data_IF_353071694904
#
_entry.id   IF_353071694904
#
_cell.length_a   1.000
_cell.length_b   1.000
_cell.length_c   1.000
_cell.angle_alpha   90.00
_cell.angle_beta   90.00
_cell.angle_gamma   90.00
#
_symmetry.space_group_name_H-M   'P 1'
#
loop_
_entity.id
_entity.type
_entity.pdbx_description
1 polymer ?
#
# COMPACT_ATOMS: atom_id res chain seq x y z
N UNK A 1 5.03 -6.58 -18.45
CA UNK A 1 3.90 -6.00 -17.96
C UNK A 1 2.77 -5.81 -16.99
N UNK A 2 2.73 -5.22 -16.30
CA UNK A 2 0.86 -5.16 -15.51
C UNK A 2 0.40 -5.78 -15.41
N UNK A 3 0.24 -6.93 -14.48
CA UNK A 3 -1.10 -7.95 -14.74
C UNK A 3 -0.93 -9.09 -15.75
N UNK A 4 0.81 -9.21 -16.42
CA UNK A 4 1.53 -10.16 -17.51
C UNK A 4 1.21 -11.20 -16.67
N UNK A 5 1.93 -12.27 -17.55
CA UNK A 5 1.78 -13.47 -17.27
C UNK A 5 3.46 -13.68 -15.80
N UNK A 6 3.10 -14.44 -14.66
CA UNK A 6 4.24 -14.74 -14.09
C UNK A 6 4.87 -15.25 -14.31
N UNK A 7 6.39 -15.65 -14.50
CA UNK A 7 7.20 -16.46 -15.32
C UNK A 7 6.44 -17.88 -14.22
N UNK A 8 7.19 -19.40 -14.96
CA UNK A 8 6.79 -20.27 -14.12
C UNK A 8 8.07 -20.57 -12.83
N UNK A 9 9.30 -19.86 -12.88
CA UNK A 9 10.08 -20.24 -12.00
C UNK A 9 9.37 -19.34 -10.45
N UNK A 10 9.56 -18.03 -11.00
CA UNK A 10 8.95 -17.07 -9.97
C UNK A 10 7.47 -17.37 -9.38
N UNK A 11 6.76 -17.99 -10.42
CA UNK A 11 5.51 -18.38 -9.62
C UNK A 11 5.86 -19.94 -8.78
N UNK A 12 6.78 -20.80 -8.98
CA UNK A 12 6.84 -21.57 -8.10
C UNK A 12 7.89 -21.21 -6.49
N UNK A 13 8.55 -20.11 -6.97
CA UNK A 13 9.01 -19.63 -5.74
C UNK A 13 7.90 -18.87 -4.51
N UNK A 14 6.87 -18.03 -5.67
CA UNK A 14 5.97 -17.39 -4.93
C UNK A 14 4.70 -18.90 -3.76
N UNK A 15 4.41 -19.60 -4.67
CA UNK A 15 4.17 -21.09 -3.81
C UNK A 15 4.51 -21.55 -2.67
N UNK A 16 5.88 -21.60 -2.77
CA UNK A 16 6.60 -21.95 -1.51
C UNK A 16 6.71 -20.87 -0.72
N UNK A 17 6.96 -20.00 -0.88
CA UNK A 17 6.99 -18.49 -0.10
C UNK A 17 5.07 -18.42 0.58
N UNK A 18 4.17 -18.48 -0.01
CA UNK A 18 3.16 -18.80 0.63
C UNK A 18 2.79 -19.49 1.58
N UNK A 19 2.90 -20.91 0.76
CA UNK A 19 3.12 -21.66 2.00
C UNK A 19 3.70 -22.05 3.07
N UNK A 20 5.21 -21.55 3.31
CA UNK A 20 6.08 -21.12 4.22
C UNK A 20 5.14 -19.75 5.21
N UNK A 21 4.55 -19.06 4.63
CA UNK A 21 4.23 -17.76 5.45
C UNK A 21 2.27 -18.63 6.25
N UNK A 22 1.86 -18.80 5.03
CA UNK A 22 0.58 -19.92 6.18
C UNK A 22 0.75 -20.18 7.48
N UNK A 23 1.99 -21.27 6.80
CA UNK A 23 2.57 -21.95 8.48
C UNK A 23 2.84 -21.26 9.18
N UNK A 24 3.03 -20.00 9.27
CA UNK A 24 3.60 -18.94 10.50
C UNK A 24 2.10 -17.33 10.59
N UNK A 25 1.07 -18.49 9.90
CA UNK A 25 -0.65 -17.19 9.81
C UNK A 25 -0.41 -15.89 9.60
N UNK A 26 0.80 -16.00 8.30
CA UNK A 26 0.89 -14.60 7.17
C UNK A 26 -0.23 -14.76 6.42
N UNK A 27 -1.54 -14.52 6.35
CA UNK A 27 -2.35 -14.48 4.81
C UNK A 27 -1.96 -13.88 3.57
N UNK A 28 -1.20 -14.51 3.56
CA UNK A 28 -0.61 -14.24 1.85
C UNK A 28 -1.89 -14.45 0.45
N UNK A 29 -2.14 -13.53 -0.05
CA UNK A 29 -3.33 -14.02 -1.10
C UNK A 29 -3.09 -13.53 -2.54
N UNK A 30 -2.59 -12.51 -2.98
CA UNK A 30 -2.71 -11.68 -3.97
C UNK A 30 -1.03 -11.88 -5.07
N UNK A 31 -0.95 -12.18 -5.74
CA UNK A 31 0.54 -11.92 -6.88
C UNK A 31 -0.05 -11.58 -8.10
N UNK A 32 0.76 -10.87 -8.39
CA UNK A 32 0.95 -10.27 -9.94
C UNK A 32 2.45 -9.69 -10.21
N UNK A 33 2.67 -9.58 -11.81
CA UNK A 33 3.54 -8.90 -12.47
C UNK A 33 3.47 -7.18 -12.00
N UNK A 34 4.29 -7.06 -12.03
CA UNK A 34 4.24 -5.07 -12.00
C UNK A 34 5.23 -4.60 -13.26
N UNK A 35 5.29 -3.64 -13.49
CA UNK A 35 5.51 -2.79 -14.55
C UNK A 35 6.80 -2.79 -14.67
N UNK A 36 7.70 -2.87 -13.39
CA UNK A 36 8.91 -2.80 -13.84
C UNK A 36 9.70 -4.07 -14.10
N UNK A 37 10.73 -4.10 -14.95
CA UNK A 37 11.64 -5.39 -15.25
C UNK A 37 11.48 -6.43 -14.07
N UNK A 38 11.08 -7.57 -14.04
CA UNK A 38 11.71 -8.86 -12.94
C UNK A 38 11.09 -8.44 -11.31
N UNK A 39 9.85 -7.16 -11.82
CA UNK A 39 9.14 -7.17 -10.33
C UNK A 39 8.09 -7.36 -10.42
N UNK A 40 8.27 -8.20 -9.19
CA UNK A 40 6.46 -8.95 -8.72
C UNK A 40 6.25 -8.44 -7.28
N UNK A 41 4.80 -8.06 -7.38
CA UNK A 41 3.96 -8.38 -5.76
C UNK A 41 3.64 -9.53 -5.68
N UNK A 42 3.54 -9.41 -3.93
CA UNK A 42 2.58 -10.67 -3.12
C UNK A 42 2.14 -9.68 -2.03
N UNK A 43 1.30 -9.92 -1.72
CA UNK A 43 0.02 -8.78 -0.98
C UNK A 43 -0.57 -9.89 -0.16
N UNK A 44 -0.22 -10.09 1.28
CA UNK A 44 -1.31 -10.40 2.07
C UNK A 44 -2.60 -9.58 2.48
N UNK A 45 -4.12 -10.45 2.93
CA UNK A 45 -4.99 -10.02 3.63
C UNK A 45 -4.62 -8.85 4.16
N UNK A 46 -5.58 -7.65 4.11
CA UNK A 46 -5.73 -6.61 5.36
C UNK A 46 -5.94 -7.09 6.73
N UNK A 47 -4.92 -6.39 7.66
CA UNK A 47 -5.28 -6.92 9.43
C UNK A 47 -4.87 -5.55 9.99
N UNK A 48 -5.21 -6.09 11.12
CA UNK A 48 -4.93 -4.60 12.73
C UNK A 48 -3.61 -4.20 11.95
N UNK A 49 -3.23 -2.84 12.11
CA UNK A 49 -1.97 -2.11 11.68
C UNK A 49 -0.94 -2.80 12.42
N UNK A 50 -0.76 -3.30 13.79
CA UNK A 50 0.60 -3.78 14.51
C UNK A 50 0.56 -4.91 13.98
N UNK A 51 -0.08 -5.61 13.73
CA UNK A 51 0.12 -7.05 13.48
C UNK A 51 0.33 -7.28 11.82
N UNK A 52 -0.47 -6.71 10.71
CA UNK A 52 0.43 -6.08 9.88
C UNK A 52 1.97 -5.94 9.08
N UNK A 53 1.78 -4.87 10.15
CA UNK A 53 3.82 -4.23 10.21
C UNK A 53 4.67 -5.71 10.54
N UNK A 54 4.15 -6.36 11.68
CA UNK A 54 5.00 -7.52 12.10
C UNK A 54 5.21 -8.79 11.31
N UNK A 55 4.16 -8.92 10.74
CA UNK A 55 3.54 -9.93 9.50
C UNK A 55 4.43 -9.37 8.08
N UNK A 56 4.41 -7.97 7.61
CA UNK A 56 5.12 -7.88 6.75
C UNK A 56 6.78 -7.99 6.78
N UNK A 57 7.84 -7.77 8.24
CA UNK A 57 8.58 -8.09 8.54
C UNK A 57 9.07 -9.22 8.33
N UNK A 58 8.31 -10.04 8.61
CA UNK A 58 8.21 -11.60 9.06
C UNK A 58 8.60 -12.23 7.31
N UNK A 59 7.26 -11.71 6.87
CA UNK A 59 7.43 -11.63 5.21
C UNK A 59 8.81 -11.95 4.64
N UNK A 60 9.21 -10.43 4.69
CA UNK A 60 10.37 -10.03 4.16
C UNK A 60 11.82 -10.97 4.78
N UNK A 61 11.72 -11.39 5.68
CA UNK A 61 12.44 -12.29 6.13
C UNK A 61 12.96 -13.94 5.74
N UNK A 62 11.40 -13.95 5.39
CA UNK A 62 11.30 -15.16 4.90
C UNK A 62 11.48 -15.27 3.14
N UNK A 63 11.16 -14.54 2.94
CA UNK A 63 11.32 -14.03 1.42
C UNK A 63 12.49 -14.34 0.97
N UNK A 64 13.37 -13.78 1.49
CA UNK A 64 15.06 -14.01 1.65
C UNK A 64 15.74 -15.56 1.57
N UNK A 65 15.00 -16.06 2.56
CA UNK A 65 15.45 -17.30 2.87
C UNK A 65 14.93 -18.18 1.67
N UNK A 66 13.67 -18.39 1.30
CA UNK A 66 12.69 -18.94 0.39
C UNK A 66 13.61 -18.62 -0.99
N UNK A 67 13.84 -17.46 -1.16
CA UNK A 67 14.61 -17.02 -2.32
C UNK A 67 15.58 -17.64 -3.05
N UNK A 68 16.70 -18.19 -1.88
CA UNK A 68 18.04 -18.79 -1.99
C UNK A 68 17.79 -20.24 -2.29
N UNK A 69 16.35 -20.87 -2.28
CA UNK A 69 16.05 -21.74 -2.13
C UNK A 69 15.88 -22.07 -4.09
N UNK A 70 15.31 -21.15 -4.26
CA UNK A 70 15.21 -20.98 -6.10
C UNK A 70 15.86 -20.63 -6.70
N UNK A 71 16.97 -20.26 -6.06
CA UNK A 71 18.49 -19.28 -6.52
C UNK A 71 17.93 -17.89 -7.43
N UNK A 72 17.02 -17.42 -6.62
CA UNK A 72 16.85 -15.78 -6.44
C UNK A 72 17.80 -15.34 -5.12
N UNK A 73 17.70 -14.18 -5.78
CA UNK A 73 18.14 -12.73 -4.85
C UNK A 73 16.68 -12.20 -4.76
N UNK A 74 16.37 -11.88 -3.35
CA UNK A 74 15.37 -10.50 -3.50
C UNK A 74 15.74 -9.25 -3.08
N UNK A 75 15.49 -8.16 -4.07
CA UNK A 75 15.63 -6.71 -4.00
C UNK A 75 14.27 -5.99 -3.53
N UNK A 76 14.45 -5.96 -1.95
CA UNK A 76 13.96 -4.66 -1.19
C UNK A 76 13.54 -3.88 -1.79
N UNK A 77 14.11 -3.11 -2.42
CA UNK A 77 14.34 -1.99 -3.04
C UNK A 77 12.60 -1.91 -4.09
N UNK A 78 12.09 -0.36 -4.31
CA UNK A 78 11.13 -0.13 -4.61
C UNK A 78 11.33 0.36 -6.26
N UNK A 79 12.30 1.09 -6.26
CA UNK A 79 13.35 1.21 -7.36
C UNK A 79 14.73 1.57 -7.61
N UNK A 80 15.32 0.01 -8.13
CA UNK A 80 16.41 -0.28 -7.70
C UNK A 80 17.63 0.01 -8.52
N UNK A 81 16.88 1.03 -9.91
CA UNK A 81 18.00 1.37 -11.00
C UNK A 81 17.09 3.07 -11.65
N UNK A 82 18.60 3.38 -11.87
CA UNK A 82 18.24 4.60 -12.33
C UNK A 82 17.37 4.83 -13.22
N UNK A 83 16.21 5.39 -14.13
CA UNK A 83 15.75 5.50 -15.27
C UNK A 83 15.19 4.32 -16.17
N UNK A 84 14.82 3.40 -14.81
CA UNK A 84 14.37 2.27 -15.08
C UNK A 84 12.54 2.17 -14.46
N UNK A 85 11.19 1.40 -14.93
CA UNK A 85 10.91 1.86 -14.28
C UNK A 85 10.65 0.98 -12.96
N UNK A 86 9.98 1.42 -11.74
CA UNK A 86 10.39 1.15 -11.03
C UNK A 86 8.51 1.27 -9.84
N UNK A 87 8.00 0.23 -9.00
CA UNK A 87 6.61 0.59 -8.22
C UNK A 87 6.91 0.67 -6.75
N UNK A 88 5.97 1.04 -6.34
CA UNK A 88 6.06 1.42 -4.92
C UNK A 88 5.18 0.71 -3.85
N UNK A 89 5.76 0.20 -2.20
CA UNK A 89 4.56 -0.56 -2.12
C UNK A 89 3.64 0.54 -1.03
N UNK A 90 2.32 0.28 -1.82
CA UNK A 90 1.12 1.43 -0.93
C UNK A 90 0.58 0.34 0.25
N UNK A 91 0.65 1.60 1.26
CA UNK A 91 0.08 0.99 2.49
C UNK A 91 -1.47 1.67 2.60
N UNK A 92 -2.50 0.98 1.85
CA UNK A 92 -3.93 0.76 2.18
C UNK A 92 -4.46 0.42 3.79
N UNK A 93 -4.62 1.47 4.14
CA UNK A 93 -5.46 1.72 5.34
C UNK A 93 -6.73 2.26 5.77
N UNK A 94 -7.60 1.79 6.46
CA UNK A 94 -8.83 2.31 7.10
C UNK A 94 -8.34 2.76 8.59
N UNK A 95 -9.78 3.42 8.96
CA UNK A 95 -9.71 3.53 10.71
C UNK A 95 -11.13 2.24 10.36
N UNK A 96 -11.33 1.45 11.84
CA UNK A 96 -12.25 0.87 12.06
C UNK A 96 -12.53 1.25 13.85
N UNK A 97 -13.89 0.88 13.85
CA UNK A 97 -14.29 0.27 15.57
C UNK A 97 -14.12 -1.23 16.11
N UNK A 98 -13.76 -1.22 17.68
CA UNK A 98 -13.48 -2.53 17.88
C UNK A 98 -14.83 -3.07 17.86
N UNK A 99 -16.14 -2.76 17.02
CA UNK A 99 -17.30 -3.66 16.82
C UNK A 99 -17.62 -3.63 15.21
N UNK A 100 -16.46 -3.34 14.05
CA UNK A 100 -16.25 -3.50 13.05
C UNK A 100 -16.14 -2.75 11.98
N UNK A 101 -17.24 -1.16 12.71
CA UNK A 101 -17.81 -0.10 11.53
C UNK A 101 -16.82 0.35 11.32
N UNK A 102 -16.81 0.52 9.59
CA UNK A 102 -15.54 1.17 9.19
C UNK A 102 -15.90 3.14 9.21
N UNK A 103 -15.13 3.79 9.91
CA UNK A 103 -15.04 4.96 10.08
C UNK A 103 -14.97 5.76 8.99
N UNK A 104 -14.15 5.44 7.50
CA UNK A 104 -14.02 5.67 6.18
C UNK A 104 -15.11 5.30 5.22
N UNK A 105 -16.17 4.21 6.05
CA UNK A 105 -17.36 4.32 5.02
C UNK A 105 -18.65 5.17 4.78
N UNK A 106 -18.68 5.67 3.05
CA UNK A 106 -19.70 6.47 3.10
C UNK A 106 -21.14 5.63 3.54
N UNK A 107 -21.95 6.43 4.03
CA UNK A 107 -23.16 5.88 4.44
C UNK A 107 -24.08 6.39 3.18
N UNK A 108 -25.41 6.14 3.36
CA UNK A 108 -26.67 6.31 2.51
C UNK A 108 -27.68 7.53 3.12
N UNK A 109 -27.05 7.69 4.17
CA UNK A 109 -28.18 9.21 4.87
C UNK A 109 -26.70 10.04 5.12
N UNK A 110 -27.32 11.64 5.32
CA UNK A 110 -26.80 12.49 5.99
C UNK A 110 -25.97 12.53 7.09
N UNK A 111 -26.50 12.04 7.98
CA UNK A 111 -26.24 11.89 9.55
C UNK A 111 -25.01 10.55 9.27
N UNK A 112 -24.91 9.49 8.55
CA UNK A 112 -23.92 8.83 8.56
C UNK A 112 -22.65 9.33 7.48
N UNK A 113 -23.12 10.35 6.23
CA UNK A 113 -22.26 10.68 6.09
C UNK A 113 -21.33 11.85 6.82
N UNK A 114 -22.02 12.32 7.46
CA UNK A 114 -21.07 13.11 8.65
C UNK A 114 -20.04 12.73 9.52
N UNK A 115 -20.30 11.70 9.94
CA UNK A 115 -19.58 10.48 10.45
C UNK A 115 -18.51 10.77 9.53
N UNK A 116 -18.44 10.00 8.30
CA UNK A 116 -17.39 9.94 7.37
C UNK A 116 -16.39 10.76 6.76
N UNK A 117 -17.25 12.51 6.62
CA UNK A 117 -16.61 13.71 6.09
C UNK A 117 -15.64 13.90 7.70
N UNK A 118 -16.32 14.00 8.71
CA UNK A 118 -15.68 14.22 9.98
C UNK A 118 -13.85 13.37 10.07
N UNK A 119 -14.41 12.44 9.56
CA UNK A 119 -12.98 11.40 9.81
C UNK A 119 -12.09 12.00 8.72
N UNK A 120 -12.53 12.25 7.43
CA UNK A 120 -11.22 12.28 6.41
C UNK A 120 -10.93 13.42 6.32
N UNK A 121 -11.81 14.38 7.00
CA UNK A 121 -11.71 15.66 6.96
C UNK A 121 -10.09 16.00 8.34
N UNK A 122 -10.47 15.23 9.21
CA UNK A 122 -9.12 14.97 10.21
C UNK A 122 -8.20 14.16 9.84
N UNK A 123 -8.46 13.36 8.70
CA UNK A 123 -7.06 12.68 8.31
C UNK A 123 -6.47 13.27 6.99
N UNK A 124 -7.16 14.11 6.42
CA UNK A 124 -6.38 15.32 5.56
C UNK A 124 -5.95 16.25 6.34
N UNK A 125 -6.12 17.00 7.22
CA UNK A 125 -6.01 18.25 8.52
C UNK A 125 -4.51 17.35 9.01
N UNK A 126 -4.48 16.08 9.48
CA UNK A 126 -3.48 15.82 9.97
C UNK A 126 -2.11 15.37 9.02
N UNK A 127 -2.46 15.08 7.82
CA UNK A 127 -1.90 15.24 6.65
C UNK A 127 -1.04 16.81 6.23
N UNK A 128 -2.15 17.96 5.66
CA UNK A 128 -1.21 19.14 6.00
C UNK A 128 -0.23 19.23 7.16
N UNK A 129 -0.92 18.85 8.91
CA UNK A 129 -0.09 19.38 10.04
C UNK A 129 1.01 18.75 9.80
N UNK A 130 1.17 17.42 10.05
CA UNK A 130 2.81 16.53 9.96
C UNK A 130 3.03 15.93 8.89
N UNK A 131 3.03 17.14 7.82
CA UNK A 131 3.74 16.76 6.19
C UNK A 131 5.20 16.80 6.31
N UNK A 132 5.49 17.19 7.22
CA UNK A 132 7.32 17.36 7.27
C UNK A 132 7.66 15.83 7.84
N UNK A 133 6.57 15.63 8.74
CA UNK A 133 7.25 14.12 9.46
C UNK A 133 6.87 12.77 8.24
N UNK A 134 5.62 12.95 7.80
CA UNK A 134 5.62 12.14 6.26
C UNK A 134 6.63 12.30 5.22
N UNK A 135 7.57 13.69 5.04
CA UNK A 135 7.82 13.67 4.07
C UNK A 135 9.45 12.87 4.62
N UNK A 136 9.67 13.20 6.20
CA UNK A 136 11.21 12.65 7.03
C UNK A 136 11.34 10.83 6.40
N UNK A 137 9.51 10.61 6.62
CA UNK A 137 9.33 9.02 6.60
C UNK A 137 9.65 8.43 5.62
N UNK A 138 9.66 9.08 4.18
CA UNK A 138 10.36 8.41 2.87
C UNK A 138 11.08 9.02 2.45
N UNK A 139 11.51 9.77 2.55
CA UNK A 139 12.93 10.49 2.63
C UNK A 139 14.13 9.29 2.58
N UNK A 140 14.22 7.69 2.35
CA UNK A 140 15.19 7.30 2.46
C UNK A 140 16.42 6.70 1.16
N UNK A 141 17.10 6.63 1.46
CA UNK A 141 17.85 6.29 0.21
C UNK A 141 17.61 5.30 -1.16
N UNK A 142 16.73 4.17 -0.49
CA UNK A 142 15.78 3.73 -1.37
C UNK A 142 15.03 4.30 -2.20
N UNK A 143 14.12 5.32 -1.59
CA UNK A 143 13.63 6.25 -2.24
C UNK A 143 13.95 7.04 -3.55
N UNK A 144 15.45 7.10 -3.44
CA UNK A 144 16.14 8.79 -4.25
C UNK A 144 15.83 8.47 -5.41
N UNK A 145 15.42 7.23 -6.14
CA UNK A 145 15.13 7.26 -7.65
C UNK A 145 13.77 6.88 -7.82
N UNK A 146 12.90 6.51 -6.71
CA UNK A 146 11.28 6.30 -7.21
C UNK A 146 10.45 8.23 -7.01
N UNK A 147 10.63 9.00 -6.07
CA UNK A 147 10.23 10.32 -5.76
C UNK A 147 10.29 10.99 -7.18
N UNK A 148 8.96 11.45 -7.32
CA UNK A 148 8.79 12.33 -8.81
C UNK A 148 8.90 11.82 -10.02
N UNK A 149 9.36 9.94 -10.10
CA UNK A 149 9.17 9.31 -11.52
C UNK A 149 7.97 8.71 -11.77
N UNK A 150 8.08 7.91 -13.20
CA UNK A 150 6.99 6.77 -13.59
C UNK A 150 6.62 6.15 -12.74
N UNK A 151 5.24 6.18 -12.29
CA UNK A 151 4.58 5.07 -11.24
C UNK A 151 5.02 5.54 -10.04
N UNK A 152 5.85 6.48 -9.67
CA UNK A 152 6.33 6.31 -8.14
C UNK A 152 5.30 7.67 -7.35
N UNK A 153 4.65 7.21 -6.41
CA UNK A 153 4.07 8.71 -5.54
C UNK A 153 4.91 10.26 -6.23
N UNK A 154 4.23 11.47 -6.09
CA UNK A 154 4.75 12.77 -6.69
C UNK A 154 5.64 12.86 -5.21
N UNK A 155 6.60 13.99 -5.68
CA UNK A 155 7.67 14.35 -4.65
C UNK A 155 6.87 15.23 -3.16
N UNK A 156 5.56 15.62 -4.08
CA UNK A 156 4.52 16.20 -3.42
C UNK A 156 3.40 15.20 -2.50
N UNK A 157 3.45 15.29 -1.33
CA UNK A 157 2.46 14.51 -0.74
C UNK A 157 1.13 15.91 -0.76
N UNK A 158 0.07 15.24 -1.12
CA UNK A 158 -1.07 15.77 -1.87
C UNK A 158 -2.06 14.79 -1.31
N UNK A 159 -3.87 15.35 -0.94
CA UNK A 159 -5.05 14.96 -0.69
C UNK A 159 -5.72 14.66 -2.41
N UNK A 160 -5.94 13.13 -2.77
CA UNK A 160 -7.11 13.33 -3.78
C UNK A 160 -8.36 12.76 -3.38
N UNK A 161 -9.14 13.06 -2.94
CA UNK A 161 -10.79 12.87 -2.59
C UNK A 161 -11.90 12.34 -4.29
N UNK A 162 -10.99 12.07 -5.12
CA UNK A 162 -12.01 11.88 -6.16
C UNK A 162 -12.87 12.62 -6.70
N UNK A 163 -13.73 12.71 -7.72
CA UNK A 163 -15.05 13.48 -8.33
C UNK A 163 -16.41 13.70 -7.02
N UNK A 164 -16.33 12.35 -7.00
CA UNK A 164 -17.69 12.31 -6.30
C UNK A 164 -17.62 12.69 -4.77
N UNK A 165 -16.46 12.52 -3.98
CA UNK A 165 -16.76 13.17 -2.83
C UNK A 165 -15.91 14.63 -2.61
N UNK A 166 -15.14 14.55 -3.70
CA UNK A 166 -15.10 16.24 -3.71
C UNK A 166 -16.72 16.97 -4.22
N UNK A 167 -17.24 16.55 -5.12
CA UNK A 167 -18.57 16.93 -5.48
C UNK A 167 -20.07 17.28 -3.84
N UNK A 168 -19.45 15.91 -3.25
CA UNK A 168 -19.97 15.61 -1.85
C UNK A 168 -20.04 16.41 -0.90
N UNK A 169 -18.67 17.23 -0.71
CA UNK A 169 -18.16 18.47 -0.14
C UNK A 169 -18.22 19.62 -0.25
N UNK A 170 -18.64 20.02 -1.59
CA UNK A 170 -19.16 21.30 -2.37
C UNK A 170 -20.31 21.42 -1.75
N UNK A 171 -21.39 20.23 -2.00
CA UNK A 171 -23.01 20.54 -1.72
C UNK A 171 -23.27 20.62 -0.28
N UNK A 172 -22.60 20.33 0.54
CA UNK A 172 -22.14 20.28 2.39
C UNK A 172 -22.22 21.62 2.48
N UNK A 173 -21.26 22.30 1.69
CA UNK A 173 -20.93 23.75 2.06
C UNK A 173 -22.14 24.76 1.47
N UNK A 174 -22.60 24.46 0.55
CA UNK A 174 -23.84 25.29 0.04
C UNK A 174 -25.11 25.38 0.52
N UNK A 175 -25.17 24.07 1.87
CA UNK A 175 -26.06 24.01 2.40
C UNK A 175 -26.13 24.30 3.81
N UNK A 176 -25.18 25.49 4.05
CA UNK A 176 -25.41 26.05 5.21
C UNK A 176 -25.16 27.68 5.03
#
# INVERSE_FOLDING_TARGET
HYFGAIPTRVMAFMKDLEYECLKLGIPVKTRHNEVAPNQFELAPVYEEANLANDHNQLLMTIMDKIARRHQFRVLLHEKPFKGINGSGKHNNWSLGTDTGVNLFGTGKTASENLQFITFLVNAVSAVYKYNGLLKASIMSATNAHRLGANEAPPAIISAFLGSQVSACLLYTSDAA
#
